data_IF_175908235689
#
_entry.id   IF_175908235689
#
_cell.length_a   1.000
_cell.length_b   1.000
_cell.length_c   1.000
_cell.angle_alpha   90.00
_cell.angle_beta   90.00
_cell.angle_gamma   90.00
#
_symmetry.space_group_name_H-M   'P 1'
#
loop_
_entity.id
_entity.type
_entity.pdbx_description
1 polymer ?
#
# COMPACT_ATOMS: atom_id res chain seq x y z
N UNK A 1 6.31 -12.83 -24.12
CA UNK A 1 5.04 -11.90 -23.38
C UNK A 1 4.98 -12.15 -22.33
N UNK A 2 5.81 -13.13 -21.44
CA UNK A 2 5.25 -13.59 -19.79
C UNK A 2 6.19 -12.81 -19.30
N UNK A 3 7.52 -12.24 -19.40
CA UNK A 3 9.14 -11.58 -19.05
C UNK A 3 8.21 -10.65 -18.28
N UNK A 4 7.55 -9.56 -18.79
CA UNK A 4 7.29 -8.06 -18.71
C UNK A 4 6.50 -8.00 -17.37
N UNK A 5 5.38 -8.98 -16.44
CA UNK A 5 4.61 -9.20 -15.67
C UNK A 5 5.88 -8.38 -14.33
N UNK A 6 6.86 -9.30 -13.83
CA UNK A 6 7.74 -9.35 -12.97
C UNK A 6 8.39 -7.57 -13.33
N UNK A 7 8.66 -7.50 -14.08
CA UNK A 7 9.43 -5.97 -13.93
C UNK A 7 8.15 -4.74 -13.42
N UNK A 8 7.10 -5.20 -13.48
CA UNK A 8 6.08 -4.16 -12.78
C UNK A 8 6.19 -4.18 -11.41
N UNK A 9 6.46 -5.51 -10.71
CA UNK A 9 6.42 -5.47 -8.93
C UNK A 9 7.64 -4.43 -8.73
N UNK A 10 8.76 -4.90 -9.23
CA UNK A 10 9.96 -3.39 -8.51
C UNK A 10 9.56 -2.34 -8.97
N UNK A 11 8.96 -1.65 -9.67
CA UNK A 11 8.33 -0.79 -10.53
C UNK A 11 7.38 0.10 -8.99
N UNK A 12 6.69 -0.64 -8.71
CA UNK A 12 5.56 -0.01 -7.79
C UNK A 12 5.81 0.13 -6.22
N UNK A 13 7.25 -0.88 -6.53
CA UNK A 13 7.57 -1.13 -4.86
C UNK A 13 8.17 0.67 -4.81
N UNK A 14 9.00 0.52 -5.74
CA UNK A 14 10.11 1.69 -6.22
C UNK A 14 9.29 3.38 -5.69
N UNK A 15 8.19 2.89 -6.49
CA UNK A 15 7.14 4.15 -6.78
C UNK A 15 6.64 4.71 -5.59
N UNK A 16 6.51 3.44 -4.48
CA UNK A 16 5.81 3.49 -3.60
C UNK A 16 4.31 3.30 -3.76
N UNK A 17 3.84 2.66 -4.69
CA UNK A 17 2.67 2.35 -5.54
C UNK A 17 2.18 1.17 -4.97
N UNK A 18 0.97 1.44 -3.96
CA UNK A 18 0.46 0.15 -2.76
C UNK A 18 -0.36 -0.82 -3.59
N UNK A 19 -0.25 -1.49 -3.86
CA UNK A 19 -0.96 -3.25 -3.72
C UNK A 19 -1.94 -3.64 -3.17
N UNK A 20 -3.36 -3.39 -3.13
CA UNK A 20 -4.42 -4.46 -2.51
C UNK A 20 -3.97 -5.81 -2.72
N UNK A 21 -3.91 -6.30 -1.42
CA UNK A 21 -3.71 -8.02 -1.13
C UNK A 21 -2.57 -8.35 -0.96
N UNK A 22 -1.76 -7.69 -1.55
CA UNK A 22 -0.08 -7.73 -1.27
C UNK A 22 0.69 -6.73 -0.41
N UNK A 23 0.17 -5.63 -0.37
CA UNK A 23 0.91 -4.67 0.30
C UNK A 23 0.04 -4.16 1.65
N UNK A 24 -1.44 -4.39 1.53
CA UNK A 24 -2.60 -4.24 2.28
C UNK A 24 -3.80 -4.60 1.98
N UNK A 25 -4.95 -5.07 2.69
CA UNK A 25 -6.06 -5.62 2.96
C UNK A 25 -7.14 -4.63 4.05
N UNK A 26 -8.34 -5.23 4.31
CA UNK A 26 -9.78 -4.91 4.72
C UNK A 26 -9.09 -4.43 5.72
N UNK A 27 -8.29 -4.68 6.75
CA UNK A 27 -7.55 -4.40 7.84
C UNK A 27 -7.03 -3.23 8.23
N UNK A 28 -6.88 -2.54 7.03
CA UNK A 28 -5.51 -1.24 6.90
C UNK A 28 -7.16 -0.28 6.73
N UNK A 29 -6.95 1.16 7.13
CA UNK A 29 -7.68 2.50 6.75
C UNK A 29 -6.41 3.28 5.96
N UNK A 30 -7.08 4.20 5.20
CA UNK A 30 -5.99 5.49 4.51
C UNK A 30 -5.74 5.92 5.39
N UNK A 31 -5.59 6.14 6.75
CA UNK A 31 -5.00 7.15 7.60
C UNK A 31 -3.50 5.75 8.16
N UNK A 32 -3.53 4.88 8.64
CA UNK A 32 -2.65 3.89 7.97
C UNK A 32 -1.54 3.69 7.16
N UNK A 33 -2.24 3.80 5.73
CA UNK A 33 -1.94 3.72 4.67
C UNK A 33 -1.02 5.14 4.02
N UNK A 34 -1.77 6.47 5.10
CA UNK A 34 -0.56 7.76 4.96
C UNK A 34 -1.60 8.14 3.36
N UNK A 35 -2.57 8.04 3.33
CA UNK A 35 -3.47 8.21 2.00
C UNK A 35 -4.37 9.50 2.20
N UNK A 36 -4.29 9.49 4.07
CA UNK A 36 -5.19 10.92 4.13
C UNK A 36 -5.47 12.11 3.37
N UNK A 37 -4.58 12.59 2.42
CA UNK A 37 -4.26 13.52 1.63
C UNK A 37 -5.66 13.55 0.60
N UNK A 38 -5.50 12.19 0.32
CA UNK A 38 -6.11 12.27 -1.13
C UNK A 38 -7.99 11.80 -0.74
N UNK A 39 -8.35 11.87 0.76
CA UNK A 39 -9.91 11.74 1.09
C UNK A 39 -10.15 13.12 1.37
N UNK A 40 -11.35 13.74 0.40
CA UNK A 40 -12.18 15.10 0.69
C UNK A 40 -13.22 14.52 1.70
N UNK A 41 -12.86 15.14 2.96
CA UNK A 41 -13.80 15.40 3.64
C UNK A 41 -14.76 16.39 3.72
N UNK A 42 -14.91 17.30 3.09
CA UNK A 42 -16.22 18.38 2.61
C UNK A 42 -16.72 17.76 2.07
N UNK A 43 -16.09 17.11 0.75
CA UNK A 43 -17.52 16.32 0.00
C UNK A 43 -18.87 15.80 1.12
N UNK A 44 -20.05 15.59 0.63
CA UNK A 44 -21.10 14.88 1.17
C UNK A 44 -20.65 13.58 2.00
N UNK A 45 -21.76 12.98 2.34
CA UNK A 45 -21.33 11.53 2.76
C UNK A 45 -20.66 10.64 1.95
N UNK A 46 -20.01 9.54 2.66
CA UNK A 46 -19.13 8.17 2.02
C UNK A 46 -19.04 7.46 2.81
N UNK A 47 -18.95 6.86 2.01
CA UNK A 47 -18.77 4.82 3.04
C UNK A 47 -17.36 5.23 3.87
N UNK A 48 -17.73 5.07 5.34
CA UNK A 48 -16.42 4.78 6.06
C UNK A 48 -15.98 6.17 6.91
N UNK A 49 -16.58 7.67 6.26
CA UNK A 49 -16.51 8.90 7.05
C UNK A 49 -16.58 9.49 8.28
N UNK A 50 -17.74 8.50 9.10
CA UNK A 50 -17.98 8.89 10.15
C UNK A 50 -16.74 7.96 11.02
N UNK A 51 -16.54 6.88 10.38
CA UNK A 51 -15.74 5.79 11.38
C UNK A 51 -13.92 6.54 11.46
N UNK A 52 -13.34 7.60 10.01
CA UNK A 52 -12.00 7.74 9.98
C UNK A 52 -12.54 9.30 10.56
N UNK A 53 -13.52 9.91 10.79
CA UNK A 53 -13.27 11.14 11.76
C UNK A 53 -13.20 10.77 13.40
N UNK A 54 -14.14 9.82 13.35
CA UNK A 54 -13.64 9.21 14.86
C UNK A 54 -12.58 8.71 15.17
N UNK A 55 -11.75 8.02 14.28
CA UNK A 55 -10.40 7.72 14.39
C UNK A 55 -9.06 9.00 14.41
N UNK A 56 -9.50 9.49 13.51
CA UNK A 56 -8.79 11.22 13.95
C UNK A 56 -7.44 10.76 13.16
N UNK A 57 -6.06 9.78 14.03
CA UNK A 57 -5.05 9.81 13.61
C UNK A 57 -4.51 8.20 13.14
N UNK A 58 -4.11 8.11 12.57
CA UNK A 58 -3.29 6.65 12.92
C UNK A 58 -1.68 6.64 13.20
N UNK A 59 -1.43 6.14 14.51
CA UNK A 59 -0.09 5.97 15.02
C UNK A 59 0.81 4.77 14.13
N UNK A 60 0.20 4.01 13.21
CA UNK A 60 0.50 3.09 12.39
C UNK A 60 1.04 4.05 11.12
N UNK A 61 1.99 3.22 10.11
CA UNK A 61 2.27 3.78 9.13
C UNK A 61 3.01 2.88 8.24
N UNK A 62 2.89 2.25 6.72
CA UNK A 62 4.01 1.51 5.84
C UNK A 62 4.92 2.69 5.56
N UNK A 63 6.46 2.28 5.60
CA UNK A 63 7.35 2.08 5.08
C UNK A 63 8.12 1.69 4.10
N UNK A 64 8.64 2.10 3.47
CA UNK A 64 9.68 1.59 2.42
C UNK A 64 11.34 1.79 3.31
N UNK A 65 11.76 0.55 3.39
CA UNK A 65 12.81 -0.01 3.70
C UNK A 65 13.94 -0.24 2.98
N UNK A 66 15.14 0.01 2.90
CA UNK A 66 16.73 0.11 1.28
C UNK A 66 17.07 -1.78 2.54
N UNK A 67 17.46 -2.14 2.12
CA UNK A 67 18.93 -3.10 2.52
C UNK A 67 20.17 -2.72 1.53
N UNK A 68 21.29 -2.60 2.49
CA UNK A 68 22.41 -2.13 1.32
C UNK A 68 22.44 -3.10 0.96
N UNK A 69 23.02 -4.37 1.93
CA UNK A 69 24.06 -5.62 1.55
C UNK A 69 23.29 -6.70 0.52
N UNK A 70 21.95 -6.77 0.22
CA UNK A 70 21.01 -7.96 -0.30
C UNK A 70 20.32 -7.25 -1.43
N UNK A 71 19.89 -7.68 -2.67
CA UNK A 71 18.73 -7.28 -3.66
C UNK A 71 18.06 -8.57 -3.15
N UNK A 72 16.40 -8.14 -3.30
CA UNK A 72 15.29 -9.15 -3.39
C UNK A 72 15.54 -10.06 -4.82
N UNK A 73 15.79 -10.97 -4.44
CA UNK A 73 15.75 -12.44 -5.96
C UNK A 73 14.43 -12.38 -6.16
N UNK A 74 13.94 -12.64 -7.62
CA UNK A 74 12.29 -13.05 -7.80
C UNK A 74 13.10 -14.49 -8.09
N UNK A 75 13.32 -15.15 -7.14
CA UNK A 75 12.96 -17.04 -7.26
C UNK A 75 11.65 -17.43 -7.84
N UNK A 76 11.63 -17.94 -8.94
CA UNK A 76 10.08 -18.74 -9.68
C UNK A 76 10.13 -19.91 -9.08
N UNK A 77 10.04 -20.23 -7.26
CA UNK A 77 10.13 -20.85 -6.44
C UNK A 77 8.66 -21.13 -5.53
N UNK A 78 7.58 -20.10 -6.08
CA UNK A 78 6.54 -19.66 -5.04
C UNK A 78 5.71 -20.81 -6.08
N UNK A 79 5.50 -21.96 -5.21
CA UNK A 79 5.16 -23.45 -5.58
C UNK A 79 3.03 -22.88 -6.03
N UNK A 80 2.43 -22.54 -6.75
CA UNK A 80 1.51 -23.26 -6.91
C UNK A 80 1.30 -24.62 -7.59
#
# INVERSE_FOLDING_TARGET
>A
MLQILHQWDIRRIEAGILDYGADFDQRFDPFDLGLQKFIDFDKSDFIGKKALVKKGNSPMRIRGIRCPSEKPVVTMNCSQ
#
